data_IF_633996123963
#
_entry.id   IF_633996123963
#
_cell.length_a   1.000
_cell.length_b   1.000
_cell.length_c   1.000
_cell.angle_alpha   90.00
_cell.angle_beta   90.00
_cell.angle_gamma   90.00
#
_symmetry.space_group_name_H-M   'P 1'
#
loop_
_entity.id
_entity.type
_entity.pdbx_description
1 polymer ?
#
# COMPACT_ATOMS: atom_id res chain seq x y z
N UNK A 1 -3.70 26.36 10.97
CA UNK A 1 -3.10 25.05 11.33
C UNK A 1 -2.69 24.75 12.44
N UNK A 2 -2.92 23.83 13.16
CA UNK A 2 -1.90 23.01 14.32
C UNK A 2 -0.48 22.52 13.43
N UNK A 3 0.44 22.31 13.93
CA UNK A 3 1.61 22.46 13.17
C UNK A 3 2.17 20.88 13.82
N UNK A 4 2.48 21.24 15.07
CA UNK A 4 3.06 20.02 15.56
C UNK A 4 2.26 18.51 15.76
N UNK A 5 0.59 18.78 16.19
CA UNK A 5 0.09 17.54 16.01
C UNK A 5 0.16 16.93 14.43
N UNK A 6 0.12 17.61 13.46
CA UNK A 6 0.18 16.99 12.24
C UNK A 6 1.65 16.42 11.51
N UNK A 7 2.52 17.06 12.31
CA UNK A 7 3.68 16.76 12.40
C UNK A 7 4.23 15.38 12.89
N UNK A 8 3.12 14.90 14.22
CA UNK A 8 3.18 13.86 14.79
C UNK A 8 2.74 13.01 13.95
N UNK A 9 1.51 13.23 13.83
CA UNK A 9 0.49 12.15 12.95
C UNK A 9 1.10 11.81 11.24
N UNK A 10 1.75 12.54 10.71
CA UNK A 10 3.10 12.26 9.95
C UNK A 10 4.35 11.58 10.26
N UNK A 11 4.83 11.34 11.07
CA UNK A 11 5.69 10.48 11.27
C UNK A 11 5.00 8.88 11.75
N UNK A 12 3.91 9.24 12.46
CA UNK A 12 2.99 7.85 12.90
C UNK A 12 2.88 7.02 11.69
N UNK A 13 2.69 8.05 10.50
CA UNK A 13 1.75 7.15 9.25
C UNK A 13 3.31 6.84 8.70
N UNK A 14 4.69 7.51 8.59
CA UNK A 14 5.66 6.90 8.07
C UNK A 14 5.98 5.57 8.85
N UNK A 15 6.20 5.91 9.84
CA UNK A 15 6.19 4.67 10.62
C UNK A 15 5.12 3.40 10.56
N UNK A 16 4.59 3.62 10.38
CA UNK A 16 3.25 2.40 10.22
C UNK A 16 3.79 1.71 8.55
N UNK A 17 3.74 2.22 7.73
CA UNK A 17 3.97 2.37 6.14
C UNK A 17 5.75 1.78 6.10
N UNK A 18 6.47 2.86 6.28
CA UNK A 18 7.63 1.75 6.35
C UNK A 18 7.77 0.21 7.06
N UNK A 19 7.05 0.26 8.53
CA UNK A 19 7.29 -1.62 8.58
C UNK A 19 6.87 -2.29 7.52
N UNK A 20 6.18 -1.91 6.79
CA UNK A 20 5.81 -3.23 5.51
C UNK A 20 6.39 -2.65 4.52
N UNK A 21 7.24 -1.48 4.43
CA UNK A 21 7.50 -1.29 3.15
C UNK A 21 9.54 -1.98 3.14
N UNK A 22 9.90 -1.90 5.01
CA UNK A 22 11.74 -2.41 4.95
C UNK A 22 11.31 -3.79 4.27
N UNK A 23 10.54 -4.78 4.34
CA UNK A 23 10.69 -5.89 3.97
C UNK A 23 11.22 -6.33 2.61
N UNK A 24 10.30 -4.87 1.24
CA UNK A 24 11.18 -5.28 0.29
C UNK A 24 12.64 -5.59 0.01
N UNK A 25 13.15 -4.50 0.30
CA UNK A 25 14.95 -4.20 0.21
C UNK A 25 15.44 -5.38 0.90
N UNK A 26 14.97 -6.05 1.83
CA UNK A 26 15.72 -7.05 2.51
C UNK A 26 15.15 -8.39 2.31
N UNK A 27 14.25 -8.16 1.60
CA UNK A 27 13.52 -9.95 1.63
C UNK A 27 15.00 -10.67 0.92
N UNK A 28 15.78 -10.31 -0.36
CA UNK A 28 17.06 -11.44 -0.51
C UNK A 28 17.79 -11.73 0.53
N UNK A 29 18.06 -11.41 1.14
CA UNK A 29 18.54 -11.35 2.67
C UNK A 29 17.65 -12.42 3.73
N UNK A 30 16.88 -11.91 3.55
CA UNK A 30 15.30 -13.51 4.13
C UNK A 30 15.74 -14.18 3.48
N UNK A 31 14.91 -14.22 2.04
CA UNK A 31 15.51 -15.69 1.20
C UNK A 31 16.81 -16.50 1.47
N UNK A 32 18.22 -15.73 1.42
CA UNK A 32 19.55 -16.51 1.57
C UNK A 32 19.37 -17.08 3.06
N UNK A 33 19.11 -16.51 4.25
CA UNK A 33 19.16 -16.59 5.42
C UNK A 33 17.98 -18.09 5.59
N UNK A 34 17.00 -17.74 5.13
CA UNK A 34 16.49 -19.35 5.41
C UNK A 34 16.44 -20.44 4.41
N UNK A 35 16.86 -20.31 2.94
CA UNK A 35 17.27 -20.76 2.13
C UNK A 35 15.88 -21.09 1.40
N UNK A 36 15.08 -19.90 0.92
CA UNK A 36 13.41 -20.26 0.35
C UNK A 36 14.02 -19.98 -0.62
N UNK A 37 12.81 -20.44 -1.94
CA UNK A 37 12.77 -20.29 -2.99
C UNK A 37 12.03 -18.75 -3.38
N UNK A 38 11.65 -18.02 -4.54
CA UNK A 38 11.25 -16.72 -4.33
C UNK A 38 9.88 -16.93 -4.23
N UNK A 39 9.69 -18.18 -4.67
CA UNK A 39 7.87 -18.16 -4.50
C UNK A 39 7.44 -17.87 -3.07
N UNK A 40 8.35 -19.26 -2.13
CA UNK A 40 8.34 -18.81 -0.72
C UNK A 40 8.52 -17.63 0.06
N UNK A 41 9.75 -16.96 -0.37
CA UNK A 41 9.72 -15.35 -0.05
C UNK A 41 8.79 -14.68 -0.20
N UNK A 42 8.48 -14.59 -1.54
CA UNK A 42 6.69 -13.31 -1.90
C UNK A 42 5.84 -14.23 -1.25
N UNK A 43 6.09 -15.60 -0.73
CA UNK A 43 4.43 -15.96 0.26
C UNK A 43 4.44 -15.49 1.09
N UNK A 44 5.12 -14.79 1.98
CA UNK A 44 5.78 -13.96 3.36
C UNK A 44 4.52 -13.05 3.19
N UNK A 45 4.29 -12.33 2.46
CA UNK A 45 3.62 -11.06 2.07
C UNK A 45 2.02 -11.66 1.97
N UNK A 46 1.37 -12.51 1.84
CA UNK A 46 0.60 -12.88 2.00
C UNK A 46 -0.14 -12.98 3.32
N UNK A 47 0.60 -13.37 4.33
CA UNK A 47 0.78 -13.87 5.81
C UNK A 47 0.72 -12.05 5.91
N UNK A 48 1.28 -11.12 5.60
CA UNK A 48 1.16 -10.01 5.64
C UNK A 48 -0.63 -9.26 5.40
N UNK A 49 -0.62 -9.16 4.44
CA UNK A 49 -1.82 -8.62 3.68
C UNK A 49 -2.86 -9.53 4.49
N UNK A 50 -3.16 -10.82 4.92
CA UNK A 50 -4.28 -11.45 5.25
C UNK A 50 -4.67 -10.80 6.49
N UNK A 51 -3.59 -10.31 7.42
CA UNK A 51 -3.58 -10.23 8.99
C UNK A 51 -4.38 -8.49 9.03
N UNK A 52 -3.40 -7.96 7.88
CA UNK A 52 -3.85 -6.32 7.26
C UNK A 52 -5.00 -6.03 6.92
N UNK A 53 -6.03 -6.92 6.04
CA UNK A 53 -6.87 -7.04 5.68
C UNK A 53 -8.03 -7.27 6.62
N UNK A 54 -7.69 -8.27 7.85
CA UNK A 54 -8.71 -8.72 8.80
C UNK A 54 -8.72 -7.51 9.67
N UNK A 55 -7.50 -6.93 9.92
CA UNK A 55 -7.33 -5.26 10.76
C UNK A 55 -8.28 -4.51 10.46
N UNK A 56 -8.40 -4.26 9.03
CA UNK A 56 -9.47 -3.32 8.86
C UNK A 56 -10.51 -3.62 8.81
N UNK A 57 -11.00 -4.49 8.58
CA UNK A 57 -12.72 -4.70 8.52
C UNK A 57 -12.83 -4.80 10.18
N UNK A 58 -12.27 -4.94 11.30
CA UNK A 58 -11.94 -5.83 12.54
C UNK A 58 -12.05 -3.78 13.17
N UNK A 59 -11.56 -2.57 12.77
CA UNK A 59 -11.15 -1.53 13.04
C UNK A 59 -12.16 -1.20 13.75
N UNK A 60 -13.50 -0.74 12.89
CA UNK A 60 -14.14 -0.38 13.22
C UNK A 60 -15.00 -0.95 14.65
N UNK A 61 -15.24 -1.67 14.85
CA UNK A 61 -15.28 -2.45 16.26
C UNK A 61 -14.72 -1.80 17.08
N UNK A 62 -13.19 -2.34 17.02
CA UNK A 62 -12.34 -2.17 17.66
C UNK A 62 -12.61 -0.72 18.63
N UNK A 63 -12.46 0.19 17.54
CA UNK A 63 -12.48 1.85 18.03
C UNK A 63 -13.59 2.31 18.66
N UNK A 64 -15.01 1.35 18.72
CA UNK A 64 -15.77 1.25 19.44
C UNK A 64 -15.80 1.16 20.94
N UNK A 65 -15.27 -0.07 20.79
CA UNK A 65 -14.96 -0.53 22.09
C UNK A 65 -13.32 0.25 23.10
N UNK A 66 -13.18 0.48 22.36
CA UNK A 66 -11.67 0.81 22.86
C UNK A 66 -11.45 2.41 22.73
N UNK A 67 -12.38 3.11 21.57
CA UNK A 67 -11.40 4.72 21.14
C UNK A 67 -10.89 4.67 20.27
N UNK A 68 -10.02 5.21 19.47
CA UNK A 68 -9.80 5.59 18.40
C UNK A 68 -8.23 5.84 18.40
N UNK A 69 -7.51 6.60 19.99
CA UNK A 69 -6.15 6.57 20.39
C UNK A 69 -6.02 5.29 21.03
N UNK A 70 -6.62 4.44 21.81
CA UNK A 70 -6.30 3.45 22.20
C UNK A 70 -5.56 2.48 21.31
N UNK A 71 -6.88 2.34 19.97
CA UNK A 71 -6.64 1.55 18.69
C UNK A 71 -5.14 1.76 18.34
N UNK A 72 -4.87 2.90 18.14
CA UNK A 72 -3.80 3.40 17.68
C UNK A 72 -2.55 3.09 18.73
N UNK A 73 -2.40 3.04 19.97
CA UNK A 73 -1.63 3.21 20.23
C UNK A 73 -1.17 1.46 21.15
N UNK A 74 -2.40 0.59 21.04
CA UNK A 74 -1.93 -1.02 21.08
C UNK A 74 -1.59 -1.21 19.41
N UNK A 75 -2.00 -0.27 17.96
CA UNK A 75 -1.66 -1.37 17.11
C UNK A 75 0.18 -0.95 17.08
N UNK A 76 0.35 0.28 17.67
CA UNK A 76 2.07 0.45 17.70
C UNK A 76 2.75 -0.37 18.95
N UNK A 77 1.92 -0.59 19.46
CA UNK A 77 2.56 -1.70 20.34
C UNK A 77 2.78 -3.07 20.08
N UNK A 78 1.80 -3.76 19.44
CA UNK A 78 1.74 -4.74 18.44
C UNK A 78 2.59 -4.35 17.58
N UNK A 79 2.86 -3.54 16.70
CA UNK A 79 4.16 -3.80 15.64
C UNK A 79 5.38 -3.54 16.36
N UNK A 80 5.78 -3.03 17.64
CA UNK A 80 7.17 -2.82 18.26
C UNK A 80 7.02 -4.29 18.63
N UNK A 81 6.36 -5.27 19.36
CA UNK A 81 6.48 -6.57 20.41
C UNK A 81 6.99 -7.63 18.40
N UNK A 82 6.15 -7.23 17.64
CA UNK A 82 6.68 -8.24 15.90
C UNK A 82 7.89 -7.70 15.67
N UNK A 83 8.53 -6.70 15.86
CA UNK A 83 10.01 -6.53 15.48
C UNK A 83 10.62 -6.79 16.60
N UNK A 84 10.44 -6.49 17.64
CA UNK A 84 11.44 -7.49 18.64
C UNK A 84 11.32 -8.89 18.39
N UNK A 85 9.88 -9.78 17.85
CA UNK A 85 10.01 -10.89 17.41
C UNK A 85 11.05 -11.38 16.56
N UNK A 86 11.05 -10.93 15.59
CA UNK A 86 11.99 -10.67 13.96
C UNK A 86 13.48 -11.45 14.76
N UNK A 87 13.63 -10.00 16.17
CA UNK A 87 15.24 -11.13 16.18
C UNK A 87 15.23 -12.10 16.45
N UNK A 88 14.50 -12.89 16.83
CA UNK A 88 14.64 -14.34 17.06
C UNK A 88 13.86 -15.43 16.16
N UNK A 89 13.22 -15.15 15.00
CA UNK A 89 12.57 -15.52 13.96
C UNK A 89 13.90 -16.15 13.41
N UNK A 90 14.26 -17.48 13.03
CA UNK A 90 14.89 -18.38 12.31
C UNK A 90 14.07 -19.64 11.78
N UNK A 91 12.92 -19.19 11.46
CA UNK A 91 12.47 -20.59 10.42
C UNK A 91 11.13 -20.07 10.03
N UNK A 92 10.76 -20.54 8.53
CA UNK A 92 9.51 -19.93 7.57
C UNK A 92 8.35 -19.49 8.37
N UNK A 93 8.00 -20.85 8.96
CA UNK A 93 6.83 -20.59 10.13
C UNK A 93 7.06 -19.24 10.83
N UNK A 94 8.21 -18.85 11.99
CA UNK A 94 8.13 -18.19 12.79
C UNK A 94 7.92 -16.74 11.95
N UNK A 95 8.27 -16.71 10.44
CA UNK A 95 8.12 -15.64 9.67
C UNK A 95 6.56 -15.24 9.58
N UNK A 96 6.32 -16.65 8.87
CA UNK A 96 4.71 -16.16 8.55
C UNK A 96 3.78 -15.44 9.61
N UNK A 97 3.86 -16.42 10.99
CA UNK A 97 3.09 -15.30 11.86
C UNK A 97 3.55 -14.29 12.38
N UNK A 98 5.23 -13.38 12.48
CA UNK A 98 4.96 -12.52 12.40
C UNK A 98 5.06 -11.34 11.45
N UNK A 99 5.38 -11.84 10.05
CA UNK A 99 4.23 -11.01 8.85
C UNK A 99 2.40 -10.86 9.03
N UNK A 100 1.97 -11.90 10.03
CA UNK A 100 0.51 -11.67 10.17
C UNK A 100 0.15 -10.95 11.11
N UNK A 101 1.19 -11.24 12.32
CA UNK A 101 0.32 -10.63 13.70
C UNK A 101 1.13 -8.75 13.00
N UNK A 102 2.41 -8.53 12.30
CA UNK A 102 2.73 -7.35 11.93
C UNK A 102 1.31 -7.04 10.79
N UNK A 103 0.75 -7.62 10.13
CA UNK A 103 -0.71 -7.07 9.27
C UNK A 103 -1.70 -7.05 10.05
N UNK A 104 -2.05 -7.53 11.26
CA UNK A 104 -3.15 -7.59 11.77
C UNK A 104 -2.57 -5.70 12.91
N UNK A 105 -1.58 -5.69 13.62
CA UNK A 105 -0.87 -4.37 13.88
C UNK A 105 -1.15 -3.01 13.36
N UNK A 106 -0.50 -3.37 11.98
CA UNK A 106 -0.57 -2.29 11.03
C UNK A 106 -1.81 -1.69 10.62
N UNK A 107 -3.09 -2.67 10.13
CA UNK A 107 -3.87 -2.36 9.73
C UNK A 107 -5.20 -1.66 10.55
N UNK A 108 -5.04 -1.38 11.50
CA UNK A 108 -5.98 -0.70 12.48
C UNK A 108 -5.74 0.58 12.89
N UNK A 109 -4.19 1.07 12.16
CA UNK A 109 -4.25 2.72 11.70
C UNK A 109 -4.96 3.56 10.79
N UNK A 110 -5.34 3.63 10.01
CA UNK A 110 -6.04 3.83 9.12
C UNK A 110 -7.38 4.22 9.42
N UNK A 111 -7.63 3.54 9.56
CA UNK A 111 -9.35 3.57 10.16
C UNK A 111 -9.75 4.70 11.30
N UNK A 112 -8.42 4.60 12.44
CA UNK A 112 -8.54 5.28 13.76
C UNK A 112 -7.49 6.48 13.48
N UNK A 113 -6.55 6.84 12.53
CA UNK A 113 -6.35 7.91 12.89
C UNK A 113 -6.67 8.95 11.99
N UNK A 114 -7.51 8.70 10.65
CA UNK A 114 -8.27 9.77 10.07
C UNK A 114 -9.56 10.24 10.62
N UNK A 115 -10.50 10.04 11.89
CA UNK A 115 -11.43 10.40 12.96
C UNK A 115 -10.45 11.62 13.60
N UNK A 116 -9.48 11.31 14.15
CA UNK A 116 -8.60 11.68 14.79
C UNK A 116 -8.15 13.40 13.91
N UNK A 117 -7.72 12.73 13.01
CA UNK A 117 -7.48 14.42 11.84
C UNK A 117 -8.32 15.03 11.57
N UNK A 118 -9.38 14.24 11.41
CA UNK A 118 -11.02 15.31 11.04
C UNK A 118 -11.73 16.13 12.21
N UNK A 119 -11.07 15.57 13.45
CA UNK A 119 -11.19 16.13 14.87
C UNK A 119 -10.49 17.04 15.09
N UNK A 120 -9.07 17.28 14.72
CA UNK A 120 -8.19 17.66 15.43
C UNK A 120 -8.22 19.04 14.55
N UNK A 121 -8.71 18.99 13.51
CA UNK A 121 -9.07 19.96 12.05
C UNK A 121 -10.23 20.65 11.77
N UNK A 122 -10.21 22.23 11.43
CA UNK A 122 -11.51 22.39 10.60
C UNK A 122 -12.00 21.81 9.36
N UNK A 123 -13.10 21.65 8.91
CA UNK A 123 -12.93 20.96 7.88
C UNK A 123 -13.12 21.75 6.55
N UNK A 124 -12.55 22.99 6.60
CA UNK A 124 -11.92 23.42 5.62
C UNK A 124 -10.21 23.18 5.55
N UNK A 125 -9.87 22.72 6.21
CA UNK A 125 -8.43 22.39 6.43
C UNK A 125 -7.95 20.85 6.36
N UNK A 126 -9.12 20.07 6.01
CA UNK A 126 -9.37 18.45 6.09
C UNK A 126 -8.52 17.81 5.20
N UNK A 127 -8.84 18.75 3.52
CA UNK A 127 -8.40 17.94 2.46
C UNK A 127 -6.44 18.32 2.75
N UNK A 128 -5.95 19.43 3.38
CA UNK A 128 -4.86 19.97 3.69
C UNK A 128 -3.98 18.81 4.60
N UNK A 129 -4.80 18.73 5.57
CA UNK A 129 -4.30 17.63 6.60
C UNK A 129 -4.20 16.44 5.92
N UNK A 130 -5.17 15.83 5.80
CA UNK A 130 -4.87 14.62 5.22
C UNK A 130 -4.22 13.82 4.09
N UNK A 131 -3.93 14.90 3.21
CA UNK A 131 -2.99 15.29 1.95
C UNK A 131 -1.42 14.69 2.73
N UNK A 132 -1.45 15.98 3.04
CA UNK A 132 0.28 15.89 4.28
C UNK A 132 0.22 14.54 4.93
N UNK A 133 -0.33 14.49 5.51
CA UNK A 133 -0.38 13.11 6.16
C UNK A 133 -0.28 12.07 4.97
N UNK A 134 -0.62 11.91 4.35
CA UNK A 134 -0.58 10.74 3.52
C UNK A 134 0.56 10.88 2.63
N UNK A 135 1.19 11.97 2.55
CA UNK A 135 2.64 12.16 2.10
C UNK A 135 3.91 11.32 2.39
N UNK A 136 3.70 11.13 3.85
CA UNK A 136 4.35 10.11 4.88
C UNK A 136 4.18 8.77 4.22
N UNK A 137 3.71 8.20 4.06
CA UNK A 137 3.70 6.94 3.01
C UNK A 137 4.39 6.99 1.64
N UNK A 138 3.82 7.99 0.90
CA UNK A 138 5.14 8.21 -0.77
C UNK A 138 6.44 8.21 -0.12
N UNK A 139 7.11 8.74 1.05
CA UNK A 139 8.05 9.65 1.92
C UNK A 139 9.20 7.85 2.29
N UNK A 140 8.23 7.22 3.00
CA UNK A 140 8.47 5.70 3.28
C UNK A 140 9.15 4.63 1.81
N UNK A 141 8.03 4.54 0.99
CA UNK A 141 8.51 4.15 -0.01
C UNK A 141 9.60 4.34 -0.58
N UNK A 142 10.20 6.01 -0.95
CA UNK A 142 11.18 5.90 -1.55
C UNK A 142 12.38 6.19 -0.46
N UNK A 143 12.39 6.73 0.98
CA UNK A 143 13.50 6.76 2.01
C UNK A 143 14.30 5.40 2.35
N UNK A 144 13.23 4.35 2.07
CA UNK A 144 13.44 3.05 3.37
C UNK A 144 14.34 2.37 2.36
N UNK A 145 14.04 2.54 0.82
CA UNK A 145 15.08 1.82 0.35
C UNK A 145 16.45 2.03 0.10
N UNK A 146 16.42 3.40 0.02
CA UNK A 146 17.90 3.86 -0.13
C UNK A 146 18.48 4.14 1.55
N UNK A 147 17.75 4.08 2.78
CA UNK A 147 18.37 3.83 4.04
C UNK A 147 18.98 2.31 4.44
N UNK A 148 18.30 1.24 3.78
CA UNK A 148 18.82 0.09 3.69
C UNK A 148 19.92 -0.17 2.95
N UNK A 149 19.67 0.25 1.37
CA UNK A 149 20.97 0.33 0.84
C UNK A 149 22.27 0.58 1.53
N UNK A 150 22.35 1.80 1.96
CA UNK A 150 23.65 2.07 3.19
C UNK A 150 23.52 1.70 4.53
N UNK A 151 22.51 1.69 5.19
CA UNK A 151 22.80 0.79 6.59
C UNK A 151 23.05 -0.56 6.52
N UNK A 152 23.07 -1.44 5.30
CA UNK A 152 22.92 -2.82 4.96
C UNK A 152 24.72 -3.25 5.22
N UNK A 153 25.62 -1.90 4.91
CA UNK A 153 26.93 -1.60 4.57
C UNK A 153 27.32 -2.11 6.28
N UNK A 154 27.06 -1.56 6.94
CA UNK A 154 27.22 -1.85 8.20
C UNK A 154 26.86 -2.66 9.22
N UNK A 155 25.48 -2.93 9.16
CA UNK A 155 24.39 -3.23 9.82
C UNK A 155 24.14 -4.53 9.53
N UNK A 156 23.44 -5.79 10.11
CA UNK A 156 22.76 -7.16 9.94
C UNK A 156 21.18 -6.41 9.63
N UNK A 157 20.32 -6.69 9.00
CA UNK A 157 18.93 -6.23 8.46
C UNK A 157 18.31 -6.73 9.59
N UNK A 158 18.25 -7.51 10.87
CA UNK A 158 17.46 -7.12 12.11
C UNK A 158 18.19 -5.86 12.66
N UNK A 159 18.99 -5.05 12.58
CA UNK A 159 19.34 -4.22 13.27
C UNK A 159 18.32 -2.97 12.95
N UNK A 160 18.14 -2.71 11.92
CA UNK A 160 16.72 -1.61 11.05
C UNK A 160 15.15 -2.02 11.63
N UNK A 161 15.21 -3.31 11.43
CA UNK A 161 13.94 -4.04 12.26
C UNK A 161 13.67 -3.76 13.59
N UNK A 162 14.64 -4.25 14.27
CA UNK A 162 14.79 -3.33 16.01
C UNK A 162 14.48 -2.18 16.15
N UNK A 163 15.28 -1.36 15.51
CA UNK A 163 15.38 0.38 15.44
C UNK A 163 13.63 0.54 15.31
N UNK A 164 13.81 -0.03 13.87
CA UNK A 164 11.86 0.55 14.02
C UNK A 164 10.83 -0.14 15.26
N UNK A 165 11.06 -1.22 15.82
CA UNK A 165 10.68 -1.71 16.91
C UNK A 165 11.00 -0.54 17.80
N UNK A 166 12.16 -0.51 18.67
CA UNK A 166 12.49 0.66 19.03
C UNK A 166 11.37 2.05 19.05
N UNK A 167 11.28 2.47 17.88
CA UNK A 167 10.80 4.30 17.83
C UNK A 167 9.05 3.71 17.69
N UNK A 168 8.53 2.83 17.13
CA UNK A 168 7.63 2.52 16.98
C UNK A 168 6.41 1.90 18.73
N UNK A 169 7.31 1.79 19.70
CA UNK A 169 7.02 1.77 21.08
C UNK A 169 6.68 2.96 21.73
N UNK A 170 8.26 4.16 21.30
CA UNK A 170 7.99 5.82 21.61
C UNK A 170 7.30 6.46 21.20
N UNK A 171 7.14 6.42 19.88
CA UNK A 171 6.20 7.41 19.28
C UNK A 171 5.35 7.65 19.00
N UNK A 172 3.84 6.62 19.79
CA UNK A 172 3.02 6.76 20.11
C UNK A 172 2.52 7.51 21.54
N UNK A 173 3.72 7.39 22.30
CA UNK A 173 3.64 8.08 23.67
C UNK A 173 3.57 9.69 23.76
N UNK A 174 4.10 10.49 22.28
CA UNK A 174 3.93 11.82 21.50
C UNK A 174 2.88 11.84 21.42
N UNK A 175 2.19 11.18 20.08
CA UNK A 175 0.89 10.90 19.60
C UNK A 175 -0.48 11.33 20.97
N UNK A 176 -0.20 10.43 22.25
CA UNK A 176 -1.12 10.34 23.24
C UNK A 176 -1.06 11.87 23.81
N UNK A 177 -0.16 12.80 24.02
CA UNK A 177 -0.52 14.10 24.29
C UNK A 177 -1.05 15.37 23.20
N UNK A 178 -0.34 14.89 22.12
CA UNK A 178 -1.32 15.85 21.20
C UNK A 178 -2.53 15.64 20.23
N UNK A 179 -2.94 14.62 20.35
CA UNK A 179 -4.40 13.98 19.67
C UNK A 179 -5.50 14.28 20.44
N UNK A 180 -6.95 14.03 20.15
CA UNK A 180 -8.08 14.31 20.70
C UNK A 180 -8.63 13.43 20.80
N UNK A 181 -9.39 12.65 21.24
CA UNK A 181 -10.40 11.36 21.22
C UNK A 181 -11.47 12.01 20.46
N UNK A 182 -11.74 11.48 18.70
CA UNK A 182 -12.86 12.05 18.65
C UNK A 182 -14.52 10.76 19.04
N UNK A 183 -15.45 12.17 19.52
CA UNK A 183 -16.78 11.52 19.71
C UNK A 183 -17.01 10.06 18.65
N UNK A 184 -17.60 8.73 19.88
CA UNK A 184 -17.98 7.61 18.92
C UNK A 184 -19.39 8.17 18.35
N UNK A 185 -19.47 7.42 17.30
CA UNK A 185 -20.33 7.69 16.24
C UNK A 185 -21.10 6.34 15.92
N UNK A 186 -22.19 6.16 16.14
CA UNK A 186 -22.79 4.26 16.17
C UNK A 186 -22.66 3.81 14.77
N UNK A 187 -21.66 2.74 14.44
CA UNK A 187 -22.12 2.18 12.95
C UNK A 187 -23.37 2.49 12.40
N UNK A 188 -23.37 3.36 11.35
CA UNK A 188 -24.77 3.32 10.35
C UNK A 188 -25.10 1.77 9.96
N UNK A 189 -26.37 1.66 10.29
CA UNK A 189 -26.92 0.32 9.25
C UNK A 189 -26.63 0.46 8.03
N UNK A 190 -25.52 0.12 7.24
CA UNK A 190 -25.66 0.25 5.87
C UNK A 190 -26.46 -1.16 5.27
N UNK A 191 -26.33 -0.79 3.87
CA UNK A 191 -26.66 -1.95 2.78
C UNK A 191 -25.51 -3.37 3.03
N UNK A 192 -26.36 -4.43 3.44
CA UNK A 192 -26.06 -5.55 2.97
C UNK A 192 -24.81 -5.91 2.60
N UNK A 193 -23.54 -6.69 3.14
CA UNK A 193 -22.56 -7.23 2.41
C UNK A 193 -22.76 -7.86 1.09
N UNK A 194 -24.29 -8.65 1.33
CA UNK A 194 -24.73 -9.35 0.54
C UNK A 194 -25.15 -8.75 -1.22
N UNK A 195 -25.65 -7.70 -0.41
CA UNK A 195 -26.32 -7.08 -2.12
C UNK A 195 -25.18 -5.90 -2.58
N UNK A 196 -24.01 -5.78 -1.70
CA UNK A 196 -23.10 -5.05 -2.49
C UNK A 196 -22.46 -6.07 -3.46
N UNK A 197 -21.95 -7.68 -3.17
CA UNK A 197 -21.55 -8.40 -3.90
C UNK A 197 -22.56 -9.00 -5.35
N UNK A 198 -23.75 -8.42 -5.44
CA UNK A 198 -24.41 -8.25 -6.98
C UNK A 198 -24.40 -7.72 -8.08
N UNK A 199 -23.72 -6.50 -7.58
CA UNK A 199 -23.72 -5.20 -8.16
C UNK A 199 -22.03 -5.33 -8.72
N UNK A 200 -22.24 -6.05 -10.41
CA UNK A 200 -21.25 -6.12 -11.23
C UNK A 200 -19.99 -4.37 -11.17
N UNK A 201 -20.49 -4.11 -10.93
CA UNK A 201 -19.85 -2.38 -10.80
C UNK A 201 -18.45 -2.32 -9.57
N UNK A 202 -19.41 -3.75 -8.40
CA UNK A 202 -18.30 -3.78 -7.40
C UNK A 202 -17.23 -4.59 -7.98
N UNK A 203 -17.64 -5.55 -8.56
CA UNK A 203 -16.23 -6.55 -8.96
C UNK A 203 -15.16 -5.94 -10.03
N UNK A 204 -15.97 -5.37 -10.95
CA UNK A 204 -15.00 -4.14 -11.66
C UNK A 204 -14.05 -3.31 -11.37
N UNK A 205 -14.38 -2.81 -9.98
CA UNK A 205 -13.51 -2.03 -8.88
C UNK A 205 -12.41 -2.92 -8.34
N UNK A 206 -13.04 -3.92 -7.43
CA UNK A 206 -12.26 -4.87 -7.22
C UNK A 206 -11.02 -5.43 -7.89
N UNK A 207 -11.48 -6.13 -9.21
CA UNK A 207 -10.63 -6.34 -10.20
C UNK A 207 -9.59 -5.31 -10.37
N UNK A 208 -10.20 -4.09 -10.61
CA UNK A 208 -8.80 -2.63 -11.01
C UNK A 208 -8.04 -2.54 -10.02
N UNK A 209 -8.65 -2.78 -8.29
CA UNK A 209 -7.94 -2.64 -7.46
C UNK A 209 -6.79 -3.36 -6.86
N UNK A 210 -6.95 -4.78 -7.26
CA UNK A 210 -6.17 -5.81 -7.51
C UNK A 210 -5.15 -5.85 -8.38
N UNK A 211 -5.44 -4.98 -10.10
CA UNK A 211 -4.52 -4.95 -11.09
C UNK A 211 -3.59 -4.02 -10.41
N UNK A 212 -3.88 -2.76 -9.98
CA UNK A 212 -3.25 -1.35 -9.33
C UNK A 212 -2.59 -1.65 -8.37
N UNK A 213 -3.21 -2.62 -7.69
CA UNK A 213 -2.22 -2.56 -6.11
C UNK A 213 -1.05 -3.92 -6.40
N UNK A 214 -1.01 -5.22 -7.48
CA UNK A 214 -0.39 -5.89 -7.85
C UNK A 214 0.77 -5.12 -8.41
N UNK A 215 0.42 -4.34 -9.85
CA UNK A 215 1.38 -3.43 -10.43
C UNK A 215 2.35 -2.54 -9.43
N UNK A 216 1.36 -2.02 -8.00
CA UNK A 216 2.45 -1.06 -7.45
C UNK A 216 2.82 -1.46 -6.71
N UNK A 217 1.89 -1.61 -5.38
CA UNK A 217 2.75 -2.80 -4.26
C UNK A 217 3.24 -4.03 -3.92
N UNK A 218 2.67 -4.51 -5.15
CA UNK A 218 3.31 -6.30 -5.27
C UNK A 218 4.19 -6.08 -6.06
N UNK A 219 4.64 -5.09 -7.15
CA UNK A 219 5.39 -5.60 -7.72
C UNK A 219 7.19 -4.61 -7.20
N UNK A 220 6.34 -3.83 -6.16
CA UNK A 220 7.52 -3.13 -5.59
C UNK A 220 8.17 -3.94 -4.38
N UNK A 221 7.31 -4.92 -3.69
CA UNK A 221 7.90 -6.10 -3.10
C UNK A 221 8.97 -6.93 -3.44
N UNK A 222 9.03 -7.26 -4.82
CA UNK A 222 9.70 -8.55 -5.26
C UNK A 222 10.91 -7.68 -6.17
N UNK A 223 10.61 -6.65 -6.22
CA UNK A 223 11.82 -6.18 -7.05
C UNK A 223 13.20 -6.24 -6.87
N UNK A 224 13.39 -5.61 -4.90
CA UNK A 224 14.96 -6.08 -5.07
C UNK A 224 15.70 -7.65 -5.21
N UNK A 225 14.46 -8.67 -5.16
CA UNK A 225 14.71 -9.98 -5.75
C UNK A 225 15.04 -10.10 -6.97
N UNK A 226 13.97 -9.49 -8.30
CA UNK A 226 14.49 -9.26 -9.45
C UNK A 226 15.65 -8.94 -9.59
N UNK A 227 16.03 -7.82 -9.04
CA UNK A 227 16.73 -6.90 -9.72
C UNK A 227 18.64 -7.18 -9.35
N UNK A 228 18.23 -8.08 -7.51
CA UNK A 228 19.58 -8.83 -7.47
C UNK A 228 20.04 -10.12 -8.02
N UNK A 229 18.46 -11.31 -7.98
CA UNK A 229 18.87 -12.68 -8.53
C UNK A 229 18.56 -12.70 -9.79
N UNK A 230 18.14 -12.04 -10.26
CA UNK A 230 17.93 -11.88 -11.90
C UNK A 230 18.84 -11.50 -12.92
N UNK A 231 18.82 -9.87 -12.42
CA UNK A 231 19.66 -8.96 -13.21
C UNK A 231 21.24 -8.99 -12.88
N UNK A 232 21.66 -9.80 -11.07
CA UNK A 232 22.93 -9.68 -11.08
C UNK A 232 23.30 -8.05 -10.67
N UNK A 233 22.21 -7.32 -10.40
CA UNK A 233 22.80 -5.61 -9.17
C UNK A 233 23.21 -5.80 -8.11
N UNK A 234 23.93 -5.25 -7.68
CA UNK A 234 24.73 -5.17 -6.52
C UNK A 234 23.15 -4.82 -5.49
N UNK A 235 23.73 -5.51 -4.36
CA UNK A 235 22.69 -4.58 -3.64
C UNK A 235 22.29 -3.26 -2.81
N UNK A 236 23.22 -2.39 -2.66
CA UNK A 236 23.23 -1.17 -2.80
C UNK A 236 22.77 -0.72 -4.17
N UNK A 237 23.21 -0.83 -5.32
CA UNK A 237 22.22 -0.21 -6.56
C UNK A 237 20.84 -0.21 -6.64
N UNK A 238 20.59 -2.05 -6.60
CA UNK A 238 19.42 -2.58 -6.41
C UNK A 238 18.25 -1.60 -5.47
N UNK A 239 18.46 -1.59 -4.17
CA UNK A 239 18.07 -0.75 -3.37
C UNK A 239 17.56 0.95 -3.38
N UNK A 240 18.62 1.53 -4.25
CA UNK A 240 19.09 3.04 -4.49
C UNK A 240 17.81 3.03 -5.76
N UNK A 241 17.87 2.06 -6.68
CA UNK A 241 17.21 2.33 -8.00
C UNK A 241 15.52 2.21 -7.21
N UNK A 242 15.15 1.47 -6.51
CA UNK A 242 14.10 1.03 -6.17
C UNK A 242 13.46 2.30 -5.39
N UNK A 243 14.52 3.02 -4.42
CA UNK A 243 13.92 4.27 -3.93
C UNK A 243 14.05 5.27 -4.83
N UNK A 244 15.23 5.89 -5.17
CA UNK A 244 14.98 6.71 -6.28
C UNK A 244 13.79 6.55 -7.61
N UNK A 245 12.93 5.85 -7.86
CA UNK A 245 12.09 5.63 -8.69
C UNK A 245 10.87 6.14 -7.91
N UNK A 246 11.18 5.81 -7.36
CA UNK A 246 9.86 6.32 -6.80
C UNK A 246 9.37 7.71 -5.83
N UNK A 247 10.37 8.62 -6.37
CA UNK A 247 10.19 10.15 -5.89
C UNK A 247 9.62 10.99 -6.03
N UNK A 248 9.39 10.53 -7.68
CA UNK A 248 7.92 11.36 -8.74
C UNK A 248 6.82 10.94 -7.97
N UNK A 249 6.60 9.52 -7.24
CA UNK A 249 5.03 9.69 -6.77
C UNK A 249 4.58 10.39 -5.94
N UNK A 250 5.04 11.26 -5.08
CA UNK A 250 4.72 12.76 -4.10
C UNK A 250 3.53 13.19 -4.99
N UNK A 251 3.92 13.45 -6.18
CA UNK A 251 3.51 14.97 -7.06
C UNK A 251 2.00 14.12 -7.81
N UNK A 252 2.60 13.19 -8.03
CA UNK A 252 1.34 12.18 -8.93
C UNK A 252 -0.14 12.26 -8.72
N UNK A 253 -1.00 12.07 -6.70
CA UNK A 253 -2.09 12.85 -6.54
C UNK A 253 -3.01 13.78 -7.01
N UNK A 254 -2.24 14.91 -6.80
CA UNK A 254 -1.94 16.74 -6.99
C UNK A 254 -2.63 16.46 -9.15
N UNK A 255 -1.57 15.63 -9.63
CA UNK A 255 -1.58 15.72 -10.74
C UNK A 255 -2.59 15.59 -11.45
N UNK A 256 -3.04 13.87 -10.94
CA UNK A 256 -4.18 13.41 -11.23
C UNK A 256 -5.64 13.90 -10.64
N UNK A 257 -5.73 14.44 -9.67
CA UNK A 257 -6.70 15.47 -9.37
C UNK A 257 -6.98 16.66 -10.56
N UNK A 258 -6.36 17.15 -11.05
CA UNK A 258 -6.45 18.42 -12.15
C UNK A 258 -6.65 17.75 -13.83
N UNK A 259 -6.20 16.42 -13.83
CA UNK A 259 -6.86 15.40 -14.89
C UNK A 259 -8.15 15.16 -15.10
N UNK A 260 -8.17 14.44 -13.54
CA UNK A 260 -9.99 14.07 -13.39
C UNK A 260 -10.85 15.36 -13.65
N UNK A 261 -10.31 16.70 -12.97
CA UNK A 261 -11.80 17.62 -13.31
C UNK A 261 -11.29 17.90 -14.35
N UNK A 262 -10.41 17.87 -15.54
CA UNK A 262 -10.56 18.17 -16.73
C UNK A 262 -10.95 17.44 -17.88
N UNK A 263 -10.87 15.60 -17.50
CA UNK A 263 -10.89 14.89 -18.73
C UNK A 263 -12.01 13.89 -18.25
N UNK A 264 -12.48 14.16 -17.07
CA UNK A 264 -13.38 13.06 -16.31
C UNK A 264 -13.01 12.24 -15.77
N UNK A 265 -13.63 11.25 -14.61
CA UNK A 265 -12.74 10.39 -13.80
C UNK A 265 -12.68 8.99 -15.07
N UNK A 266 -13.73 8.70 -15.44
CA UNK A 266 -13.57 7.46 -16.83
C UNK A 266 -12.12 7.39 -17.80
N UNK A 267 -12.35 8.44 -18.55
CA UNK A 267 -10.42 8.57 -18.92
C UNK A 267 -9.73 8.10 -18.43
N UNK A 268 -9.98 9.39 -17.14
CA UNK A 268 -8.57 8.68 -16.06
C UNK A 268 -8.15 7.91 -16.14
N UNK A 269 -9.07 7.21 -15.61
CA UNK A 269 -8.99 5.76 -14.90
C UNK A 269 -8.60 4.34 -15.75
N UNK A 270 -9.44 4.71 -17.14
CA UNK A 270 -8.80 4.25 -18.52
C UNK A 270 -7.31 3.79 -18.68
N UNK A 271 -7.03 5.88 -18.86
CA UNK A 271 -5.31 5.93 -18.80
C UNK A 271 -3.99 5.13 -17.42
N UNK A 272 -4.75 5.40 -16.72
CA UNK A 272 -4.02 5.40 -15.68
C UNK A 272 -3.57 3.48 -15.61
N UNK A 273 -4.79 2.76 -15.90
CA UNK A 273 -4.66 1.06 -15.92
C UNK A 273 -3.92 0.50 -17.47
N UNK A 274 -3.86 1.57 -18.05
CA UNK A 274 -3.78 1.39 -19.40
C UNK A 274 -1.86 1.67 -19.59
N UNK A 275 -1.70 2.91 -19.30
CA UNK A 275 -0.31 3.10 -18.75
C UNK A 275 0.72 2.73 -17.57
N UNK A 276 -0.08 2.28 -16.84
CA UNK A 276 0.66 1.43 -15.62
C UNK A 276 0.76 -0.02 -16.20
N UNK A 277 -0.30 -0.92 -16.75
CA UNK A 277 0.15 -1.88 -17.45
C UNK A 277 1.18 -1.73 -18.54
N UNK A 278 1.39 -0.67 -19.41
CA UNK A 278 2.65 -0.08 -20.24
C UNK A 278 4.21 0.03 -19.89
N UNK A 279 3.88 0.36 -18.49
CA UNK A 279 4.92 0.73 -18.16
C UNK A 279 5.55 -0.38 -17.50
N UNK A 280 4.64 -1.40 -16.92
CA UNK A 280 4.98 -2.44 -16.17
C UNK A 280 5.68 -4.10 -17.14
N UNK A 281 4.84 -3.99 -18.40
CA UNK A 281 5.55 -4.45 -19.55
C UNK A 281 6.71 -3.91 -19.86
N UNK A 282 7.04 -2.70 -19.90
CA UNK A 282 8.51 -1.56 -20.32
C UNK A 282 9.03 -2.94 -19.11
N UNK A 283 9.19 -2.46 -18.07
CA UNK A 283 10.06 -2.98 -16.98
C UNK A 283 10.48 -4.30 -17.43
N UNK A 284 9.59 -5.20 -17.67
CA UNK A 284 10.06 -6.61 -17.46
C UNK A 284 10.62 -7.08 -18.81
N UNK A 285 11.13 -5.99 -20.16
CA UNK A 285 11.54 -5.93 -21.73
C UNK A 285 13.05 -5.44 -21.10
N UNK A 286 13.05 -4.39 -20.00
CA UNK A 286 14.10 -3.37 -19.94
C UNK A 286 15.53 -4.28 -19.81
N UNK A 287 16.66 -4.22 -20.07
CA UNK A 287 18.45 -4.53 -19.65
C UNK A 287 18.80 -3.80 -19.60
N UNK A 288 19.10 -2.86 -20.02
CA UNK A 288 19.98 -1.61 -20.39
C UNK A 288 19.65 -1.16 -18.78
N UNK A 289 20.64 -0.55 -17.62
CA UNK A 289 20.64 0.02 -16.57
C UNK A 289 19.50 1.32 -16.85
N UNK A 290 19.95 2.14 -18.02
CA UNK A 290 18.87 3.41 -17.86
C UNK A 290 18.28 2.89 -18.34
N UNK A 291 17.61 2.26 -19.23
CA UNK A 291 16.45 1.94 -19.58
C UNK A 291 15.43 1.14 -18.32
N UNK A 292 16.11 -0.26 -17.35
CA UNK A 292 15.83 -0.45 -16.33
C UNK A 292 15.09 0.52 -15.38
N UNK A 293 15.92 1.87 -14.61
CA UNK A 293 15.72 2.90 -14.29
C UNK A 293 14.23 3.86 -14.81
N UNK A 294 14.16 4.00 -16.09
CA UNK A 294 13.40 4.82 -16.61
C UNK A 294 12.08 4.15 -16.60
N UNK A 295 11.96 2.54 -16.85
CA UNK A 295 11.02 1.86 -16.83
C UNK A 295 10.50 2.04 -15.01
N UNK A 296 11.18 1.58 -14.22
CA UNK A 296 10.78 1.55 -12.79
C UNK A 296 10.06 2.81 -12.51
N UNK A 297 10.99 3.95 -12.75
CA UNK A 297 10.36 5.15 -12.40
C UNK A 297 9.07 5.71 -13.32
N UNK A 298 8.53 5.40 -14.55
CA UNK A 298 7.59 5.34 -14.87
C UNK A 298 6.39 4.55 -14.19
N UNK A 299 6.79 3.17 -14.20
CA UNK A 299 6.59 2.04 -13.70
C UNK A 299 5.46 2.94 -12.24
N UNK A 300 6.58 3.30 -11.31
CA UNK A 300 6.10 4.08 -10.04
C UNK A 300 5.05 4.87 -10.09
N UNK A 301 5.44 5.89 -10.99
CA UNK A 301 4.86 7.12 -11.14
C UNK A 301 3.16 6.87 -11.57
N UNK A 302 3.05 5.81 -12.52
CA UNK A 302 1.83 5.77 -13.19
C UNK A 302 1.20 4.94 -12.68
N UNK A 303 1.70 3.87 -11.89
CA UNK A 303 0.86 3.03 -10.84
C UNK A 303 0.30 3.52 -9.76
N UNK A 304 0.66 4.63 -8.95
CA UNK A 304 -0.05 5.61 -8.09
C UNK A 304 -1.00 6.41 -8.48
N UNK A 305 -1.30 7.06 -9.70
CA UNK A 305 -1.88 7.24 -10.25
C UNK A 305 -3.40 6.96 -10.63
N UNK A 306 -3.82 5.35 -10.14
CA UNK A 306 -4.65 4.67 -10.35
C UNK A 306 -5.55 5.13 -9.02
N UNK A 307 -4.89 5.27 -7.93
CA UNK A 307 -5.68 5.41 -6.68
C UNK A 307 -6.72 6.40 -6.23
N UNK A 308 -6.18 7.87 -6.67
CA UNK A 308 -6.86 8.95 -6.37
C UNK A 308 -8.20 9.07 -7.29
N UNK A 309 -8.21 8.56 -8.57
CA UNK A 309 -9.21 8.29 -9.74
C UNK A 309 -10.19 7.65 -9.21
N UNK A 310 -9.63 6.02 -8.89
CA UNK A 310 -10.38 5.01 -8.33
C UNK A 310 -11.35 5.74 -7.25
N UNK A 311 -10.94 6.01 -5.97
CA UNK A 311 -11.68 6.69 -5.22
C UNK A 311 -12.39 7.73 -5.30
N UNK A 312 -12.84 8.46 -6.42
CA UNK A 312 -13.09 9.64 -6.87
C UNK A 312 -14.63 8.98 -7.66
N UNK A 313 -13.98 8.03 -8.35
CA UNK A 313 -14.57 6.87 -9.27
C UNK A 313 -15.77 6.43 -8.04
N UNK A 314 -15.63 5.43 -6.80
CA UNK A 314 -16.00 4.66 -5.99
C UNK A 314 -17.16 5.94 -5.69
N UNK A 315 -16.64 7.20 -5.32
CA UNK A 315 -17.34 7.95 -4.48
C UNK A 315 -18.77 8.50 -5.18
N UNK A 316 -18.42 8.09 -6.83
CA UNK A 316 -19.47 8.73 -7.64
C UNK A 316 -20.42 7.44 -8.17
N UNK A 317 -19.73 6.46 -7.77
CA UNK A 317 -20.76 5.13 -8.21
C UNK A 317 -21.43 4.85 -7.01
N UNK A 318 -20.70 4.92 -5.62
CA UNK A 318 -21.54 4.52 -4.52
C UNK A 318 -22.41 5.29 -3.58
N UNK A 319 -23.64 4.72 -3.44
CA UNK A 319 -24.52 5.92 -2.33
C UNK A 319 -23.69 6.17 -1.27
N UNK A 320 -24.03 7.38 -0.80
CA UNK A 320 -23.96 7.78 0.63
C UNK A 320 -23.84 6.62 1.57
N UNK A 321 -24.52 6.43 1.67
CA UNK A 321 -25.15 5.25 3.05
C UNK A 321 -24.18 4.35 2.82
N UNK A 322 -23.81 3.46 1.90
CA UNK A 322 -22.82 2.31 1.77
C UNK A 322 -21.46 2.78 0.83
N UNK A 323 -21.00 3.95 1.57
CA UNK A 323 -19.89 4.48 0.48
C UNK A 323 -18.56 3.52 1.59
N UNK A 324 -18.99 4.07 2.45
CA UNK A 324 -17.57 3.53 3.13
C UNK A 324 -17.46 1.91 3.79
N UNK A 325 -18.98 1.41 3.28
CA UNK A 325 -18.57 -0.06 3.36
C UNK A 325 -17.82 -0.66 1.69
N UNK A 326 -18.35 -0.09 0.63
CA UNK A 326 -18.04 -0.40 -0.69
C UNK A 326 -16.80 0.13 -0.50
N UNK A 327 -16.17 1.29 0.08
CA UNK A 327 -14.27 1.46 -0.27
C UNK A 327 -13.89 0.31 0.38
N UNK A 328 -14.34 -0.34 1.62
CA UNK A 328 -13.43 -1.16 2.59
C UNK A 328 -13.53 -2.49 2.26
N UNK A 329 -14.65 -2.89 1.76
CA UNK A 329 -14.48 -4.52 0.92
C UNK A 329 -13.21 -3.86 -0.45
N UNK A 330 -13.82 -2.89 -1.19
CA UNK A 330 -12.61 -3.32 -2.35
C UNK A 330 -11.46 -2.85 -2.12
N UNK A 331 -11.02 -1.80 -1.03
CA UNK A 331 -9.58 -1.87 -0.73
C UNK A 331 -9.12 -3.16 -0.07
N UNK A 332 -9.80 -3.79 1.26
CA UNK A 332 -9.42 -5.03 1.63
C UNK A 332 -9.15 -6.21 0.78
N UNK A 333 -9.90 -6.66 -0.47
CA UNK A 333 -9.85 -7.61 -1.35
C UNK A 333 -8.61 -7.13 -2.21
N UNK A 334 -8.86 -5.55 -2.82
CA UNK A 334 -7.76 -5.77 -3.26
C UNK A 334 -6.04 -5.26 -3.00
N UNK A 335 -6.22 -5.02 -1.56
CA UNK A 335 -4.83 -5.56 -1.02
C UNK A 335 -4.32 -6.68 -0.82
N UNK A 336 -5.39 -7.31 0.20
CA UNK A 336 -4.83 -8.46 0.40
C UNK A 336 -4.61 -9.17 -1.57
N UNK A 337 -5.02 -9.46 -2.54
CA UNK A 337 -4.36 -9.54 -3.81
C UNK A 337 -3.52 -9.20 -3.76
N UNK A 338 -3.40 -7.74 -4.31
CA UNK A 338 -2.79 -6.82 -4.91
C UNK A 338 -1.23 -7.17 -4.47
N UNK A 339 -0.95 -6.82 -2.70
CA UNK A 339 0.05 -6.75 -2.01
C UNK A 339 0.47 -8.20 -1.50
N UNK A 340 -0.17 -9.13 -1.25
CA UNK A 340 -0.35 -10.57 -0.66
C UNK A 340 -0.04 -11.66 -1.52
N UNK A 341 -0.84 -11.52 -2.54
CA UNK A 341 -1.01 -12.83 -3.24
C UNK A 341 0.13 -12.76 -4.54
N UNK A 342 0.05 -11.32 -5.12
CA UNK A 342 1.06 -10.81 -6.14
C UNK A 342 2.80 -11.51 -6.12
N UNK A 343 2.85 -10.74 -4.86
CA UNK A 343 4.61 -11.01 -4.70
C UNK A 343 4.87 -12.48 -4.81
N UNK A 344 4.03 -13.53 -4.35
CA UNK A 344 3.87 -15.22 -4.60
C UNK A 344 3.78 -14.99 -5.99
N UNK A 345 2.92 -14.93 -6.34
CA UNK A 345 2.74 -15.42 -7.73
C UNK A 345 3.65 -15.06 -8.51
N UNK A 346 4.72 -13.88 -8.48
CA UNK A 346 5.71 -13.23 -9.27
C UNK A 346 7.15 -14.15 -8.97
N UNK A 347 6.90 -14.51 -7.49
CA UNK A 347 8.01 -15.49 -6.87
C UNK A 347 7.75 -16.62 -7.46
N UNK A 348 7.07 -17.51 -7.67
CA UNK A 348 6.38 -18.67 -8.00
C UNK A 348 7.17 -18.75 -9.76
N UNK A 349 6.51 -18.08 -10.30
CA UNK A 349 6.78 -17.52 -12.06
C UNK A 349 8.19 -17.36 -11.99
N UNK A 350 8.93 -16.71 -11.28
CA UNK A 350 10.22 -17.10 -11.27
C UNK A 350 11.01 -17.98 -10.73
N UNK A 351 10.71 -18.77 -9.99
CA UNK A 351 11.15 -20.47 -9.72
C UNK A 351 10.91 -21.71 -10.82
N UNK A 352 10.25 -20.94 -11.61
CA UNK A 352 9.99 -21.76 -12.83
C UNK A 352 10.00 -21.48 -14.05
N UNK A 353 10.09 -20.00 -14.87
CA UNK A 353 11.04 -19.52 -15.17
C UNK A 353 11.60 -18.31 -15.31
N UNK A 354 10.53 -16.78 -15.48
CA UNK A 354 11.64 -15.78 -14.51
C UNK A 354 10.95 -14.59 -14.05
N UNK A 355 10.99 -13.72 -13.32
CA UNK A 355 10.46 -12.80 -13.01
C UNK A 355 10.08 -12.03 -14.16
N UNK A 356 10.82 -11.88 -14.85
CA UNK A 356 10.38 -11.15 -16.19
C UNK A 356 9.28 -11.48 -17.09
N UNK A 357 9.10 -13.21 -16.84
CA UNK A 357 8.05 -13.31 -17.19
C UNK A 357 6.53 -13.14 -16.36
N UNK A 358 6.70 -13.33 -14.95
CA UNK A 358 5.52 -12.41 -14.45
C UNK A 358 5.19 -11.29 -14.49
N UNK A 359 5.93 -10.43 -14.18
CA UNK A 359 5.83 -8.91 -14.63
C UNK A 359 5.13 -8.47 -16.16
N UNK A 360 5.33 -9.52 -17.45
CA UNK A 360 4.97 -8.82 -18.37
C UNK A 360 3.64 -9.32 -18.37
N UNK A 361 3.02 -10.48 -17.28
CA UNK A 361 1.96 -10.93 -17.52
C UNK A 361 0.82 -10.11 -17.01
N UNK A 362 1.62 -9.44 -15.87
CA UNK A 362 0.96 -8.73 -14.66
C UNK A 362 0.57 -7.43 -16.05
N UNK A 363 1.57 -6.70 -15.92
CA UNK A 363 1.49 -5.82 -17.32
C UNK A 363 0.38 -6.06 -18.23
N UNK A 364 0.13 -6.85 -18.82
CA UNK A 364 -0.54 -7.48 -20.16
C UNK A 364 -2.09 -7.29 -19.45
N UNK A 365 -2.13 -8.29 -18.34
CA UNK A 365 -3.66 -8.27 -17.74
C UNK A 365 -4.10 -7.02 -17.02
N UNK A 366 -2.87 -6.04 -16.53
CA UNK A 366 -3.36 -4.56 -16.19
C UNK A 366 -3.82 -3.94 -17.11
N UNK A 367 -3.07 -3.83 -18.21
CA UNK A 367 -3.28 -3.11 -19.63
C UNK A 367 -4.52 -3.25 -20.22
N UNK A 368 -4.56 -5.00 -20.20
CA UNK A 368 -6.23 -5.32 -20.92
C UNK A 368 -7.37 -4.96 -19.70
N UNK A 369 -7.55 -4.82 -18.50
CA UNK A 369 -7.93 -5.06 -17.36
C UNK A 369 -8.55 -3.26 -18.05
N UNK A 370 -7.95 -2.37 -18.66
CA UNK A 370 -8.31 -0.67 -18.98
C UNK A 370 -9.55 -0.69 -20.08
N UNK A 371 -9.70 -1.78 -20.78
CA UNK A 371 -10.64 -1.99 -21.93
C UNK A 371 -12.27 -2.44 -20.93
N UNK A 372 -11.95 -2.97 -19.72
CA UNK A 372 -13.41 -3.11 -19.05
C UNK A 372 -13.80 -1.90 -18.43
N UNK A 373 -13.43 -0.50 -18.60
CA UNK A 373 -13.67 0.87 -17.41
C UNK A 373 -14.87 1.31 -18.38
N UNK A 374 -15.57 1.04 -19.57
CA UNK A 374 -16.59 1.34 -20.33
C UNK A 374 -17.74 0.70 -19.68
N UNK A 375 -17.61 -0.51 -19.04
CA UNK A 375 -18.98 -1.14 -18.62
C UNK A 375 -19.22 -1.40 -17.20
N UNK A 376 -18.48 0.30 -16.41
CA UNK A 376 -18.90 1.09 -15.67
C UNK A 376 -20.07 1.73 -15.72
N UNK A 377 -21.24 1.16 -15.51
CA UNK A 377 -22.24 1.94 -15.79
C UNK A 377 -22.58 3.78 -15.22
N UNK A 378 -23.29 3.93 -15.79
CA UNK A 378 -23.60 5.59 -15.63
C UNK A 378 -24.81 5.54 -14.66
N UNK A 379 -25.09 6.41 -13.51
CA UNK A 379 -25.95 6.45 -12.87
C UNK A 379 -27.03 7.08 -13.88
N UNK A 380 -28.25 6.71 -14.36
CA UNK A 380 -29.40 7.81 -14.97
C UNK A 380 -29.40 8.90 -13.99
N UNK A 381 -29.08 10.38 -14.69
CA UNK A 381 -29.23 11.49 -13.79
C UNK A 381 -28.05 11.89 -13.53
N UNK A 382 -26.96 12.05 -13.42
CA UNK A 382 -25.85 12.71 -13.16
C UNK A 382 -25.46 13.61 -14.59
N UNK A 383 -26.26 15.07 -14.76
CA UNK A 383 -25.79 15.72 -16.28
C UNK A 383 -24.26 16.45 -15.56
N UNK A 384 -23.68 16.31 -16.55
CA UNK A 384 -22.39 17.16 -15.99
C UNK A 384 -22.70 18.33 -16.20
N UNK A 385 -23.05 19.57 -15.33
CA UNK A 385 -22.96 21.01 -15.51
C UNK A 385 -21.86 21.46 -16.81
N UNK A 386 -22.04 21.42 -17.75
CA UNK A 386 -20.70 21.88 -18.47
C UNK A 386 -20.38 23.66 -17.69
#
# INVERSE_FOLDING_TARGET
MRILPLFIFWCLWYLNFSTRTIFSPILPLIEDSLLLSHGKAGGLFISLSVGYSLSLLATGRLTLAWGYKRTVAIGFLGVSLVFFGFQFAESYVSFHLLFFLLGIATGTYIPSILPIITETYESRNWGKAIGLHDSAASFSIFSIPILMAYGLQFFSYKIPLLLLGIVSLIFPLFFWKVSAEPKKEPLQEGESYTSLFKKRTIWIMILFWILSSASSMGVYSILPLYLIKEMGMDFELANQLLGISRAGGMAVPILIGFLVDRYGYRTILFLSLLMTGFSTIALSLSSPLILIFISLTLQAVLSLGFFPVALATISKLAPLSSRSMVLGVIMSVGVGFGMGVTPFLLGLTADHFSFRVGIFWLGLLTSLSSLSVHLLIRRPGTQEKS
#
